data_IF_204971940529
#
_entry.id   IF_204971940529
#
_cell.length_a   1.000
_cell.length_b   1.000
_cell.length_c   1.000
_cell.angle_alpha   90.00
_cell.angle_beta   90.00
_cell.angle_gamma   90.00
#
_symmetry.space_group_name_H-M   'P 1'
#
loop_
_entity.id
_entity.type
_entity.pdbx_description
1 polymer ?
#
# COMPACT_ATOMS: atom_id res chain seq x y z
N UNK A 1 44.61 -0.60 51.06
CA UNK A 1 43.61 -1.73 51.24
C UNK A 1 43.47 -1.70 49.52
N UNK A 2 43.72 -2.97 49.19
CA UNK A 2 43.30 -3.24 47.68
C UNK A 2 42.11 -4.29 47.70
N UNK A 3 40.85 -3.64 46.71
CA UNK A 3 39.83 -5.07 46.79
C UNK A 3 39.88 -6.03 45.29
N UNK A 4 40.33 -6.94 44.69
CA UNK A 4 40.49 -7.31 43.55
C UNK A 4 39.08 -8.03 43.37
N UNK A 5 39.26 -7.90 42.49
CA UNK A 5 37.41 -8.04 41.57
C UNK A 5 38.03 -9.41 40.31
N UNK A 6 38.11 -10.40 41.24
CA UNK A 6 37.98 -11.63 40.04
C UNK A 6 36.88 -12.26 39.65
N UNK A 7 36.43 -12.84 38.90
CA UNK A 7 35.35 -14.15 39.32
C UNK A 7 34.15 -13.83 39.12
N UNK A 8 32.96 -13.35 38.11
CA UNK A 8 31.77 -14.19 37.64
C UNK A 8 31.33 -13.86 37.04
N UNK A 9 30.93 -14.43 35.27
CA UNK A 9 29.96 -14.84 35.27
C UNK A 9 29.36 -15.48 33.84
N UNK A 10 29.45 -16.58 34.03
CA UNK A 10 29.18 -18.06 33.22
C UNK A 10 28.00 -17.55 32.41
N UNK A 11 28.64 -17.21 30.46
CA UNK A 11 27.26 -17.77 29.45
C UNK A 11 26.70 -19.02 29.00
N UNK A 12 26.12 -18.95 29.93
CA UNK A 12 25.42 -20.68 29.45
C UNK A 12 24.45 -19.54 27.92
N UNK A 13 24.91 -20.52 27.12
CA UNK A 13 24.51 -20.83 25.46
C UNK A 13 23.01 -21.45 25.80
N UNK A 14 21.95 -21.08 25.76
CA UNK A 14 20.39 -21.51 25.51
C UNK A 14 20.77 -21.77 23.69
N UNK A 15 20.39 -22.82 23.49
CA UNK A 15 20.11 -23.33 22.03
C UNK A 15 18.98 -23.98 22.03
N UNK A 16 18.41 -22.86 21.59
CA UNK A 16 16.46 -23.26 21.08
C UNK A 16 16.60 -24.13 19.30
N UNK A 17 16.06 -25.35 20.13
CA UNK A 17 16.31 -25.98 18.70
C UNK A 17 14.68 -25.49 18.69
N UNK A 18 14.32 -25.02 17.33
CA UNK A 18 13.57 -24.87 16.77
C UNK A 18 13.19 -26.63 16.13
N UNK A 19 11.87 -27.38 16.81
CA UNK A 19 11.13 -28.38 15.99
C UNK A 19 9.90 -28.13 14.34
N UNK A 20 10.85 -28.34 13.80
CA UNK A 20 9.69 -27.84 12.42
C UNK A 20 8.85 -29.26 12.36
N UNK A 21 7.93 -28.51 12.74
CA UNK A 21 6.20 -29.76 12.59
C UNK A 21 5.87 -29.34 10.74
N UNK A 22 6.38 -30.44 9.76
CA UNK A 22 5.89 -30.51 8.68
C UNK A 22 4.19 -31.10 9.06
N UNK A 23 3.08 -29.82 8.31
CA UNK A 23 1.86 -30.27 8.34
C UNK A 23 1.62 -31.12 6.70
N UNK A 24 1.34 -32.30 6.80
CA UNK A 24 0.78 -33.13 5.47
C UNK A 24 -0.52 -32.17 4.66
N UNK A 25 -0.93 -32.13 3.87
CA UNK A 25 -1.92 -31.97 3.13
C UNK A 25 -2.93 -33.46 3.13
N UNK A 26 -3.97 -33.04 3.52
CA UNK A 26 -4.90 -33.82 3.49
C UNK A 26 -5.71 -33.85 2.37
N UNK A 27 -5.84 -35.34 1.50
CA UNK A 27 -6.39 -35.34 0.20
C UNK A 27 -7.99 -35.00 0.66
N UNK A 28 -8.88 -34.34 0.26
CA UNK A 28 -10.13 -34.07 0.60
C UNK A 28 -10.37 -34.47 -0.96
N UNK A 29 -11.36 -35.63 -1.02
CA UNK A 29 -12.20 -35.98 -2.03
C UNK A 29 -13.39 -35.38 -2.49
N UNK A 30 -13.85 -35.22 -3.72
CA UNK A 30 -14.99 -34.55 -4.14
C UNK A 30 -15.74 -35.93 -4.57
N UNK A 31 -17.59 -35.90 -4.21
CA UNK A 31 -18.45 -37.11 -4.86
C UNK A 31 -18.95 -36.30 -6.11
N UNK A 32 -19.00 -37.18 -7.00
CA UNK A 32 -19.95 -37.26 -8.19
C UNK A 32 -21.52 -37.28 -8.11
N UNK A 33 -21.84 -36.57 -9.40
CA UNK A 33 -22.90 -36.72 -9.96
C UNK A 33 -24.27 -37.43 -9.30
N UNK A 34 -25.60 -36.44 -9.71
CA UNK A 34 -27.13 -36.92 -9.74
C UNK A 34 -27.40 -36.55 -10.96
N UNK A 35 -27.92 -37.20 -11.93
CA UNK A 35 -28.47 -36.80 -13.10
C UNK A 35 -30.26 -36.25 -12.80
N UNK A 36 -30.90 -35.18 -14.31
CA UNK A 36 -31.51 -35.34 -14.62
C UNK A 36 -33.26 -35.67 -14.51
N UNK A 37 -34.88 -35.06 -14.89
CA UNK A 37 -34.55 -35.54 -16.18
C UNK A 37 -35.56 -33.69 -17.63
N UNK A 38 -35.75 -34.15 -18.49
CA UNK A 38 -36.44 -33.98 -19.60
C UNK A 38 -38.19 -33.11 -19.24
N UNK A 39 -38.71 -32.16 -20.06
CA UNK A 39 -39.17 -32.07 -20.87
C UNK A 39 -39.87 -30.34 -21.53
N UNK A 40 -39.60 -29.99 -22.68
CA UNK A 40 -41.25 -30.42 -23.42
C UNK A 40 -41.36 -28.61 -24.23
N UNK A 41 -41.57 -29.43 -25.26
CA UNK A 41 -41.11 -28.38 -27.00
C UNK A 41 -42.47 -27.62 -27.05
N UNK A 42 -42.16 -26.50 -28.24
CA UNK A 42 -42.51 -25.90 -29.63
C UNK A 42 -43.46 -24.98 -29.03
N UNK A 43 -44.41 -23.59 -30.17
CA UNK A 43 -43.59 -24.12 -31.12
C UNK A 43 -43.48 -22.10 -31.78
N UNK A 44 -42.86 -22.37 -33.23
CA UNK A 44 -43.16 -21.53 -34.45
C UNK A 44 -43.71 -19.95 -34.61
N UNK A 45 -42.60 -19.11 -34.88
CA UNK A 45 -43.46 -17.63 -35.44
C UNK A 45 -42.50 -17.72 -36.78
N UNK A 46 -42.89 -17.13 -37.92
CA UNK A 46 -42.24 -16.84 -39.18
C UNK A 46 -41.64 -15.44 -39.73
N UNK A 47 -40.52 -15.44 -39.93
CA UNK A 47 -40.22 -14.81 -41.18
C UNK A 47 -40.44 -12.69 -41.35
N UNK A 48 -39.28 -12.17 -41.40
CA UNK A 48 -39.22 -11.04 -42.67
C UNK A 48 -37.77 -10.64 -42.59
N UNK A 49 -37.70 -10.67 -44.25
CA UNK A 49 -36.67 -10.32 -44.61
C UNK A 49 -36.24 -8.82 -44.78
N UNK A 50 -35.06 -8.40 -44.96
CA UNK A 50 -34.58 -7.46 -45.42
C UNK A 50 -32.95 -7.83 -45.53
N UNK A 51 -32.21 -7.64 -46.11
CA UNK A 51 -31.57 -7.00 -48.10
C UNK A 51 -30.54 -6.11 -47.75
N UNK A 52 -29.63 -6.50 -47.47
CA UNK A 52 -27.85 -5.32 -47.94
C UNK A 52 -27.93 -3.97 -47.11
N UNK A 53 -26.61 -4.84 -46.86
CA UNK A 53 -25.47 -3.70 -47.27
C UNK A 53 -24.20 -4.22 -46.78
N UNK A 54 -23.04 -4.16 -47.67
CA UNK A 54 -22.26 -3.44 -48.14
C UNK A 54 -21.09 -3.78 -47.18
N UNK A 55 -19.89 -4.62 -47.79
CA UNK A 55 -18.71 -4.90 -47.41
C UNK A 55 -18.61 -3.55 -46.56
N UNK A 56 -17.88 -3.77 -45.31
CA UNK A 56 -16.71 -3.08 -44.86
C UNK A 56 -15.47 -3.94 -43.96
N UNK A 57 -14.83 -4.60 -44.91
CA UNK A 57 -13.51 -5.60 -44.35
C UNK A 57 -12.42 -4.52 -43.95
N UNK A 58 -12.53 -3.25 -42.79
CA UNK A 58 -11.36 -3.41 -42.25
C UNK A 58 -10.43 -4.58 -41.21
N UNK A 59 -9.90 -4.98 -41.93
CA UNK A 59 -9.42 -5.63 -41.33
C UNK A 59 -8.23 -4.93 -39.67
N UNK A 60 -8.82 -5.44 -38.62
CA UNK A 60 -7.91 -4.93 -36.98
C UNK A 60 -6.50 -4.83 -37.61
N UNK A 61 -6.29 -3.93 -37.34
CA UNK A 61 -4.56 -3.44 -37.94
C UNK A 61 -4.09 -3.89 -36.53
N UNK A 62 -3.54 -5.27 -36.40
CA UNK A 62 -2.48 -5.72 -35.51
C UNK A 62 -2.12 -4.43 -35.05
N UNK A 63 -2.24 -4.80 -33.44
CA UNK A 63 -1.06 -4.07 -32.37
C UNK A 63 0.11 -4.04 -32.74
N UNK A 64 0.37 -3.45 -33.23
CA UNK A 64 2.13 -2.83 -33.08
C UNK A 64 2.14 -2.58 -31.42
N UNK A 65 2.62 -4.18 -30.77
CA UNK A 65 3.15 -3.65 -29.59
C UNK A 65 4.01 -2.55 -29.57
N UNK A 66 4.55 -1.52 -29.18
CA UNK A 66 4.92 -0.04 -29.26
C UNK A 66 6.29 -0.73 -28.42
N UNK A 67 7.09 -1.54 -28.40
CA UNK A 67 8.65 -1.99 -27.36
C UNK A 67 9.03 -0.74 -28.02
N UNK A 68 8.67 0.51 -27.67
CA UNK A 68 9.39 1.38 -27.96
C UNK A 68 10.12 1.53 -26.84
N UNK A 69 11.49 1.07 -26.45
CA UNK A 69 12.63 1.48 -25.46
C UNK A 69 12.83 2.99 -25.34
N UNK A 70 11.63 3.42 -24.80
CA UNK A 70 11.73 4.88 -24.45
C UNK A 70 13.35 4.96 -23.02
N UNK A 71 13.93 5.70 -23.90
CA UNK A 71 15.13 5.70 -22.84
C UNK A 71 14.48 6.63 -21.54
N UNK A 72 14.78 5.83 -20.36
CA UNK A 72 14.60 6.82 -19.26
C UNK A 72 15.15 7.94 -19.52
N UNK A 73 13.97 9.09 -19.28
CA UNK A 73 14.33 10.40 -18.46
C UNK A 73 15.72 10.95 -17.60
N UNK A 74 16.39 11.77 -18.48
CA UNK A 74 17.38 11.73 -17.41
C UNK A 74 17.01 12.39 -15.83
N UNK A 75 15.89 13.63 -15.25
CA UNK A 75 15.61 12.97 -14.32
C UNK A 75 15.30 11.64 -13.29
N UNK A 76 15.06 10.97 -14.23
CA UNK A 76 14.14 9.55 -13.25
C UNK A 76 16.09 8.38 -12.90
N UNK A 77 17.12 8.65 -14.42
CA UNK A 77 18.11 8.18 -13.76
C UNK A 77 18.55 8.73 -12.28
N UNK A 78 18.63 9.86 -12.31
CA UNK A 78 19.39 11.38 -11.43
C UNK A 78 18.32 10.53 -9.73
N UNK A 79 17.14 10.08 -9.92
CA UNK A 79 16.25 9.75 -8.84
C UNK A 79 16.56 8.63 -8.11
N UNK A 80 17.06 7.51 -9.18
CA UNK A 80 17.99 5.98 -9.12
C UNK A 80 19.15 6.36 -8.48
N UNK A 81 19.95 7.17 -8.89
CA UNK A 81 21.42 7.60 -8.60
C UNK A 81 21.35 7.84 -7.02
N UNK A 82 20.32 9.17 -6.61
CA UNK A 82 20.29 9.26 -5.46
C UNK A 82 20.13 8.63 -4.34
N UNK A 83 18.42 7.25 -4.79
CA UNK A 83 18.46 6.48 -3.96
C UNK A 83 19.78 5.59 -4.01
N UNK A 84 20.33 5.23 -4.74
CA UNK A 84 21.73 4.75 -4.62
C UNK A 84 22.33 5.29 -3.59
N UNK A 85 22.66 6.22 -3.33
CA UNK A 85 23.34 7.34 -2.89
C UNK A 85 23.09 7.51 -1.39
N UNK A 86 22.20 7.61 -0.87
CA UNK A 86 21.33 7.78 0.04
C UNK A 86 21.59 6.20 1.05
N UNK A 87 21.63 5.11 0.41
CA UNK A 87 21.90 3.46 1.10
C UNK A 87 23.23 3.27 1.09
N UNK A 88 23.99 3.82 -0.01
CA UNK A 88 25.52 3.40 -0.30
C UNK A 88 26.26 4.69 0.72
N UNK A 89 25.94 5.99 0.85
CA UNK A 89 26.72 6.81 1.12
C UNK A 89 27.94 7.46 0.80
N UNK A 90 28.19 7.40 -0.83
CA UNK A 90 29.09 7.33 -1.81
C UNK A 90 29.05 8.22 -2.44
N UNK A 91 28.04 9.17 -2.86
CA UNK A 91 28.29 10.38 -3.16
C UNK A 91 28.60 11.25 -2.69
N UNK A 92 29.58 12.76 -3.77
CA UNK A 92 29.46 13.43 -3.98
C UNK A 92 29.05 14.76 -2.86
N UNK A 93 28.04 14.64 -1.75
CA UNK A 93 27.62 15.63 -0.96
C UNK A 93 28.33 15.86 0.25
N UNK A 94 28.43 17.34 0.40
CA UNK A 94 29.22 18.12 1.04
C UNK A 94 28.88 17.69 2.83
N UNK A 95 29.05 16.61 3.52
CA UNK A 95 28.82 15.87 4.27
C UNK A 95 29.81 14.63 4.98
N UNK A 96 30.50 14.91 6.45
CA UNK A 96 31.26 13.62 7.01
C UNK A 96 30.45 13.29 8.01
N UNK A 97 29.13 13.58 8.23
CA UNK A 97 28.12 13.21 9.36
C UNK A 97 27.30 12.58 8.26
N UNK A 98 26.65 11.84 8.71
CA UNK A 98 25.50 10.41 7.76
C UNK A 98 24.44 11.21 8.12
N UNK A 99 23.89 11.82 8.86
CA UNK A 99 22.42 12.48 9.19
C UNK A 99 22.57 13.38 8.08
N UNK A 100 23.42 14.33 7.86
CA UNK A 100 23.27 15.94 7.17
C UNK A 100 23.53 15.05 5.98
N UNK A 101 24.23 14.27 5.97
CA UNK A 101 24.42 13.60 3.75
C UNK A 101 23.15 12.94 3.67
N UNK A 102 22.27 12.17 4.30
CA UNK A 102 21.04 11.31 4.32
C UNK A 102 20.03 12.48 4.29
N UNK A 103 20.12 13.60 4.92
CA UNK A 103 19.07 15.23 4.54
C UNK A 103 19.39 15.70 3.52
N UNK A 104 20.72 15.52 3.15
CA UNK A 104 21.26 16.25 1.70
C UNK A 104 20.30 15.63 0.46
N UNK A 105 21.15 14.44 0.52
CA UNK A 105 20.39 13.72 -0.06
C UNK A 105 18.53 13.46 -0.31
N UNK A 106 18.22 13.53 0.46
CA UNK A 106 16.64 13.45 0.56
C UNK A 106 16.12 14.41 0.58
N UNK A 107 17.28 15.89 0.47
CA UNK A 107 16.28 16.97 -0.08
C UNK A 107 16.55 17.46 -1.87
N UNK A 108 17.55 16.83 -2.27
CA UNK A 108 17.97 16.52 -3.56
C UNK A 108 16.62 15.42 -3.92
N UNK A 109 15.95 14.82 -3.17
CA UNK A 109 15.60 13.47 -3.84
C UNK A 109 13.77 14.80 -3.93
N UNK A 110 13.65 15.06 -2.94
CA UNK A 110 12.42 15.61 -2.57
C UNK A 110 12.45 17.03 -3.86
N UNK A 111 13.68 17.56 -4.04
CA UNK A 111 13.48 18.89 -5.14
C UNK A 111 12.54 18.11 -6.65
N UNK A 112 13.32 16.66 -6.96
CA UNK A 112 13.24 16.43 -7.88
C UNK A 112 11.95 16.07 -8.56
N UNK A 113 11.07 15.28 -7.11
CA UNK A 113 10.11 14.71 -7.35
C UNK A 113 9.05 15.92 -7.10
N UNK A 114 9.13 16.99 -6.65
CA UNK A 114 8.44 17.76 -6.68
C UNK A 114 8.39 18.73 -8.02
N UNK A 115 9.25 19.03 -8.69
CA UNK A 115 9.55 19.34 -9.99
C UNK A 115 9.25 18.17 -11.16
N UNK A 116 9.00 17.05 -10.77
CA UNK A 116 7.87 15.98 -11.49
C UNK A 116 6.77 15.63 -11.73
N UNK A 117 6.20 16.15 -9.88
CA UNK A 117 4.72 16.10 -9.49
C UNK A 117 4.14 17.42 -10.22
N UNK A 118 4.61 18.54 -10.56
CA UNK A 118 4.31 19.68 -10.94
C UNK A 118 4.25 19.89 -12.62
N UNK A 119 4.94 19.43 -13.83
CA UNK A 119 4.86 18.43 -14.71
C UNK A 119 4.10 17.97 -15.05
N UNK A 120 3.54 16.66 -14.32
CA UNK A 120 2.47 15.96 -14.08
C UNK A 120 1.05 16.74 -14.48
N UNK A 121 1.19 17.62 -13.31
CA UNK A 121 -0.59 18.27 -12.94
C UNK A 121 -0.43 19.43 -14.46
N UNK A 122 0.49 19.93 -14.95
CA UNK A 122 0.42 20.61 -16.02
C UNK A 122 0.43 19.52 -17.19
N UNK A 123 0.47 18.47 -17.64
CA UNK A 123 0.03 17.62 -18.54
C UNK A 123 1.32 17.92 -19.30
N UNK A 124 2.14 18.30 -19.05
CA UNK A 124 3.50 18.28 -19.26
C UNK A 124 4.64 16.96 -19.81
N UNK A 125 4.69 16.04 -18.64
CA UNK A 125 4.88 14.78 -18.95
C UNK A 125 4.60 14.02 -19.85
N UNK A 126 5.76 13.59 -20.64
CA UNK A 126 5.37 12.14 -21.32
C UNK A 126 5.14 10.84 -21.16
N UNK A 127 5.56 10.63 -19.91
CA UNK A 127 5.82 9.52 -19.59
C UNK A 127 5.00 9.20 -18.45
N UNK A 128 3.74 9.58 -17.45
CA UNK A 128 3.39 8.93 -16.29
C UNK A 128 3.83 8.12 -15.74
N UNK A 129 3.88 6.51 -16.04
CA UNK A 129 4.03 5.64 -15.74
C UNK A 129 5.54 5.33 -15.44
N UNK A 130 6.71 6.12 -15.60
CA UNK A 130 7.82 6.32 -15.01
C UNK A 130 7.59 6.89 -13.73
N UNK A 131 6.81 7.73 -13.55
CA UNK A 131 7.24 8.74 -12.79
C UNK A 131 6.25 7.77 -11.10
N UNK A 132 5.48 7.15 -11.71
CA UNK A 132 4.35 6.10 -10.95
C UNK A 132 5.67 4.91 -10.22
N UNK A 133 6.21 4.69 -10.78
CA UNK A 133 7.36 3.45 -10.52
C UNK A 133 8.02 4.32 -9.49
N UNK A 134 8.29 5.24 -10.16
CA UNK A 134 9.55 5.98 -9.34
C UNK A 134 9.21 6.07 -7.78
N UNK A 135 8.09 7.02 -7.95
CA UNK A 135 7.07 7.25 -6.42
C UNK A 135 6.91 6.41 -5.69
N UNK A 136 6.54 5.21 -6.07
CA UNK A 136 6.37 3.74 -5.55
C UNK A 136 7.92 3.62 -4.66
N UNK A 137 8.69 3.24 -5.63
CA UNK A 137 10.30 3.17 -5.33
C UNK A 137 10.70 4.27 -4.26
N UNK A 138 10.53 5.52 -4.21
CA UNK A 138 10.81 6.22 -3.34
C UNK A 138 10.27 6.30 -2.17
N UNK A 139 9.04 6.07 -1.86
CA UNK A 139 8.39 5.43 -0.68
C UNK A 139 9.54 4.87 0.38
N UNK A 140 10.13 3.97 -0.14
CA UNK A 140 10.86 3.36 1.20
C UNK A 140 12.32 3.90 1.73
N UNK A 141 12.24 5.23 0.91
CA UNK A 141 13.27 6.19 1.62
C UNK A 141 12.82 6.87 3.13
N UNK A 142 13.92 6.68 3.81
CA UNK A 142 13.59 6.54 5.45
C UNK A 142 13.82 8.42 5.51
N UNK A 143 13.02 9.40 4.67
CA UNK A 143 12.71 10.77 5.02
C UNK A 143 11.62 10.71 4.88
N UNK A 144 10.73 11.47 5.50
CA UNK A 144 9.42 11.88 5.39
C UNK A 144 9.04 13.17 4.39
N UNK A 145 9.89 13.72 4.16
CA UNK A 145 9.67 15.01 3.05
C UNK A 145 9.77 14.01 1.42
N UNK A 146 10.60 13.20 0.87
CA UNK A 146 10.75 12.39 0.22
C UNK A 146 9.22 11.48 0.14
N UNK A 147 8.68 10.91 1.32
CA UNK A 147 7.36 10.22 0.95
C UNK A 147 6.41 11.19 1.26
N UNK A 148 6.62 12.44 1.33
CA UNK A 148 5.62 13.63 1.05
C UNK A 148 5.28 13.91 -0.51
N UNK A 149 6.74 13.98 -1.29
CA UNK A 149 6.21 14.85 -2.61
C UNK A 149 6.11 13.20 -3.79
N UNK A 150 6.53 11.88 -2.68
CA UNK A 150 6.09 10.64 -3.61
C UNK A 150 4.87 10.50 -3.61
N UNK A 151 4.06 10.30 -2.15
CA UNK A 151 2.51 10.56 -2.43
C UNK A 151 1.75 11.38 -3.25
N UNK A 152 2.53 12.87 -3.33
CA UNK A 152 1.93 14.14 -4.21
C UNK A 152 2.28 13.46 -5.69
N UNK A 153 3.02 12.96 -5.99
CA UNK A 153 3.07 12.04 -7.67
C UNK A 153 1.84 11.05 -7.70
N UNK A 154 1.66 9.95 -6.80
CA UNK A 154 1.05 8.98 -6.52
C UNK A 154 -0.66 9.54 -6.42
N UNK A 155 -1.01 10.79 -5.79
CA UNK A 155 -2.26 11.59 -5.81
C UNK A 155 -2.86 11.51 -7.67
N UNK A 156 -1.63 11.74 -8.62
CA UNK A 156 -1.88 12.38 -9.71
C UNK A 156 -2.55 10.83 -10.31
N UNK A 157 -1.59 9.54 -9.78
CA UNK A 157 -1.93 8.26 -10.49
C UNK A 157 -2.78 8.15 -10.32
N UNK A 158 -3.33 7.09 -11.16
CA UNK A 158 -4.12 5.77 -11.28
C UNK A 158 -3.90 4.55 -9.86
N UNK A 159 -5.16 4.11 -9.63
CA UNK A 159 -4.71 3.14 -8.50
C UNK A 159 -4.11 1.75 -8.69
N UNK A 160 -2.86 1.78 -8.12
CA UNK A 160 -2.16 0.95 -8.60
C UNK A 160 -1.95 -0.24 -7.09
N UNK A 161 -1.88 -1.46 -6.99
CA UNK A 161 -1.52 -2.70 -6.01
C UNK A 161 -0.70 -2.37 -5.14
N UNK A 162 0.56 -1.80 -6.20
CA UNK A 162 1.86 -2.02 -5.41
C UNK A 162 1.80 -0.50 -4.43
N UNK A 163 1.31 0.54 -5.39
CA UNK A 163 1.12 1.82 -4.34
C UNK A 163 0.51 1.86 -2.92
N UNK A 164 -0.48 1.11 -3.06
CA UNK A 164 -1.40 0.79 -2.09
C UNK A 164 -0.29 -0.37 -1.10
N UNK A 165 0.39 -1.19 -1.44
CA UNK A 165 1.22 -1.73 0.05
C UNK A 165 1.77 -0.99 0.04
N UNK A 166 3.12 -0.31 -0.31
CA UNK A 166 4.22 0.65 0.05
C UNK A 166 3.34 1.59 0.33
N UNK A 167 2.07 2.25 0.45
CA UNK A 167 1.59 3.21 1.50
C UNK A 167 1.60 2.60 2.72
N UNK A 168 0.44 1.62 2.55
CA UNK A 168 0.42 0.88 3.96
C UNK A 168 1.80 0.44 4.77
N UNK A 169 2.75 0.36 4.05
CA UNK A 169 4.01 -0.69 4.79
C UNK A 169 4.62 0.79 5.51
N UNK A 170 5.03 1.93 4.19
CA UNK A 170 6.16 2.59 3.98
C UNK A 170 5.71 4.41 5.05
N UNK A 171 4.66 3.98 4.58
CA UNK A 171 3.76 5.71 5.21
C UNK A 171 3.25 5.42 6.13
N UNK A 172 2.27 4.50 6.40
CA UNK A 172 1.56 3.96 7.78
C UNK A 172 2.26 3.61 8.59
N UNK A 173 3.01 2.18 8.43
CA UNK A 173 4.10 1.91 9.26
C UNK A 173 5.14 2.63 9.48
N UNK A 174 5.31 3.64 8.97
CA UNK A 174 6.17 4.61 9.23
C UNK A 174 6.26 5.79 10.56
N UNK A 175 7.04 6.35 11.34
CA UNK A 175 7.08 6.80 12.50
C UNK A 175 5.97 8.86 12.24
N UNK A 176 6.29 8.93 11.00
CA UNK A 176 5.54 10.33 10.88
C UNK A 176 3.93 10.42 10.91
N UNK A 177 3.90 11.03 11.75
CA UNK A 177 2.17 11.33 11.71
C UNK A 177 1.25 12.57 10.40
N UNK A 178 2.44 13.18 10.15
CA UNK A 178 2.36 14.31 9.41
C UNK A 178 2.21 14.18 8.09
N UNK A 179 2.01 12.88 7.39
CA UNK A 179 2.07 11.83 6.33
C UNK A 179 0.47 11.22 6.14
N UNK A 180 0.00 11.09 7.62
CA UNK A 180 -1.41 9.63 7.49
C UNK A 180 -2.53 10.79 6.99
N UNK A 181 -2.31 11.96 7.30
CA UNK A 181 -3.71 12.67 6.46
C UNK A 181 -3.69 12.41 5.19
N UNK A 182 -2.59 12.73 4.51
CA UNK A 182 -1.95 12.42 2.40
C UNK A 182 -2.60 11.19 2.06
N UNK A 183 -2.05 10.09 2.99
CA UNK A 183 -1.79 8.56 3.02
C UNK A 183 -3.51 7.83 3.20
N UNK A 184 -4.26 8.63 3.76
CA UNK A 184 -5.34 8.06 4.19
C UNK A 184 -6.25 8.62 2.89
N UNK A 185 -6.18 9.99 2.67
CA UNK A 185 -7.09 10.44 1.14
C UNK A 185 -6.65 9.37 0.41
N UNK A 186 -5.08 9.30 -0.32
CA UNK A 186 -4.72 8.28 -1.37
C UNK A 186 -5.13 6.82 -1.34
N UNK A 187 -5.84 6.38 -0.20
CA UNK A 187 -6.27 5.21 0.33
C UNK A 187 -7.96 5.05 -0.32
N UNK A 188 -8.75 6.45 0.08
CA UNK A 188 -9.98 6.73 -0.67
C UNK A 188 -9.83 6.28 -1.91
N UNK A 189 -8.61 6.33 -3.03
CA UNK A 189 -9.31 5.76 -4.79
C UNK A 189 -9.38 4.39 -4.67
N UNK A 190 -9.25 3.84 -3.87
CA UNK A 190 -8.91 2.56 -3.83
C UNK A 190 -10.37 1.38 -3.41
N UNK A 191 -11.42 1.45 -4.20
CA UNK A 191 -12.56 0.98 -4.02
C UNK A 191 -12.77 -0.18 -4.49
N UNK A 192 -12.03 -1.35 -4.95
CA UNK A 192 -11.90 -2.35 -5.19
C UNK A 192 -11.96 -3.58 -3.72
N UNK A 193 -13.22 -4.85 -4.03
CA UNK A 193 -13.39 -5.41 -2.77
C UNK A 193 -11.79 -5.51 -1.99
N UNK A 194 -11.04 -6.42 -3.09
CA UNK A 194 -9.48 -6.98 -2.44
C UNK A 194 -8.80 -5.82 -1.69
N UNK A 195 -8.50 -4.62 -2.07
CA UNK A 195 -7.93 -3.54 -1.76
C UNK A 195 -8.46 -2.95 -0.77
N UNK A 196 -9.92 -2.92 -0.27
CA UNK A 196 -10.06 -2.44 1.08
C UNK A 196 -10.05 -3.54 1.41
N UNK A 197 -10.49 -4.93 1.66
CA UNK A 197 -9.59 -5.78 2.36
C UNK A 197 -8.38 -5.40 3.53
N UNK A 198 -6.98 -5.48 1.84
CA UNK A 198 -6.25 -4.99 2.68
C UNK A 198 -5.73 -3.57 3.26
N UNK A 199 -6.86 -2.43 2.88
CA UNK A 199 -6.56 -1.61 3.42
C UNK A 199 -6.97 -1.44 5.40
N UNK A 200 -8.40 -2.14 5.40
CA UNK A 200 -9.06 -2.71 6.78
C UNK A 200 -7.80 -3.34 7.37
N UNK A 201 -6.90 -3.97 7.10
CA UNK A 201 -6.51 -5.00 7.69
C UNK A 201 -5.26 -4.03 7.91
N UNK A 202 -4.64 -3.51 6.93
CA UNK A 202 -3.50 -2.29 7.33
C UNK A 202 -3.60 -1.52 8.39
N UNK A 203 -4.88 -0.59 8.17
CA UNK A 203 -5.27 -0.20 8.86
C UNK A 203 -5.56 -0.57 10.42
N UNK A 204 -6.01 -1.66 10.61
CA UNK A 204 -6.16 -2.56 11.88
C UNK A 204 -4.59 -2.77 12.41
N UNK A 205 -3.56 -2.66 11.68
CA UNK A 205 -2.62 -3.64 12.23
C UNK A 205 -1.70 -2.28 12.96
N UNK A 206 -2.07 -1.22 12.44
CA UNK A 206 -0.95 0.42 12.46
C UNK A 206 -1.68 0.82 13.68
N UNK A 207 -2.75 0.68 13.83
CA UNK A 207 -3.84 1.08 15.26
C UNK A 207 -3.07 -0.07 16.91
N UNK A 208 -2.35 -1.25 16.14
CA UNK A 208 -2.11 -1.52 17.04
C UNK A 208 -0.39 -1.51 17.50
N UNK A 209 0.49 -1.26 16.37
CA UNK A 209 1.75 -1.88 15.96
C UNK A 209 2.61 -0.21 15.99
N UNK A 210 1.61 0.95 15.24
CA UNK A 210 2.14 1.71 14.86
C UNK A 210 2.80 2.82 16.31
N UNK A 211 3.66 3.84 15.84
CA UNK A 211 3.87 5.05 16.55
C UNK A 211 2.48 5.77 17.60
N UNK A 212 2.69 5.95 19.06
CA UNK A 212 1.60 6.31 19.66
C UNK A 212 0.60 8.09 19.06
N UNK A 213 1.23 8.59 18.06
CA UNK A 213 1.30 10.10 17.31
C UNK A 213 0.29 9.65 15.89
N UNK A 214 1.35 8.17 15.15
CA UNK A 214 0.29 7.87 13.59
C UNK A 214 -1.19 7.29 14.51
N UNK A 215 -0.65 6.25 14.97
CA UNK A 215 -2.15 5.48 15.58
C UNK A 215 -3.27 7.06 16.16
N UNK A 216 -2.91 7.76 16.54
CA UNK A 216 -3.84 8.82 17.16
C UNK A 216 -4.56 9.43 15.61
N UNK A 217 -3.43 9.87 14.94
CA UNK A 217 -4.21 10.35 13.43
C UNK A 217 -4.86 9.86 12.54
N UNK A 218 -4.37 7.77 12.58
CA UNK A 218 -4.73 7.41 11.94
C UNK A 218 -6.47 7.45 12.75
N UNK A 219 -6.91 7.39 13.73
CA UNK A 219 -7.53 7.64 14.47
C UNK A 219 -8.58 8.82 13.85
N UNK A 220 -8.05 9.53 14.03
CA UNK A 220 -8.68 10.89 13.01
C UNK A 220 -9.22 11.34 12.22
N UNK A 221 -8.86 10.00 11.20
CA UNK A 221 -8.96 9.82 9.77
C UNK A 221 -9.88 8.45 9.73
N UNK A 222 -10.29 7.89 10.46
CA UNK A 222 -10.89 6.03 10.37
C UNK A 222 -12.46 6.12 9.56
N UNK A 223 -13.31 7.56 10.31
CA UNK A 223 -14.25 7.52 9.42
C UNK A 223 -15.14 6.95 8.10
N UNK A 224 -13.66 7.53 7.37
CA UNK A 224 -14.31 7.07 5.77
C UNK A 224 -14.19 5.60 6.04
N UNK A 225 -13.13 5.17 6.28
CA UNK A 225 -12.87 3.40 6.08
C UNK A 225 -13.91 2.32 7.35
N UNK A 226 -14.67 2.82 7.75
CA UNK A 226 -15.73 2.63 9.08
C UNK A 226 -17.28 1.75 8.21
N UNK A 227 -17.50 0.60 8.15
CA UNK A 227 -18.44 0.28 7.81
C UNK A 227 -18.53 -1.22 8.05
N UNK A 228 -19.72 -2.07 7.62
CA UNK A 228 -19.86 -3.31 8.22
C UNK A 228 -18.96 -4.46 7.79
N UNK A 229 -18.54 -4.13 6.76
CA UNK A 229 -17.06 -5.40 6.45
C UNK A 229 -15.98 -4.86 6.73
N UNK A 230 -15.49 -3.49 7.41
CA UNK A 230 -14.34 -3.39 8.22
C UNK A 230 -14.76 -3.47 9.94
N UNK A 231 -15.74 -3.18 10.24
CA UNK A 231 -15.92 -3.12 11.45
C UNK A 231 -15.39 -4.42 12.37
N UNK A 232 -15.18 -6.01 11.83
CA UNK A 232 -14.62 -6.99 12.49
C UNK A 232 -12.97 -6.63 12.48
N UNK A 233 -12.43 -5.75 11.80
CA UNK A 233 -10.82 -5.75 11.82
C UNK A 233 -10.87 -4.79 12.81
N UNK A 234 -11.42 -3.73 13.31
CA UNK A 234 -11.45 -2.77 14.33
C UNK A 234 -12.15 -3.50 15.56
N UNK A 235 -12.51 -3.81 15.76
CA UNK A 235 -13.07 -4.51 16.87
C UNK A 235 -11.88 -5.80 17.61
N UNK A 236 -11.67 -6.17 16.25
CA UNK A 236 -10.05 -6.95 16.55
C UNK A 236 -9.06 -6.41 17.11
N UNK A 237 -9.20 -5.44 16.42
CA UNK A 237 -7.83 -4.60 16.74
C UNK A 237 -7.63 -3.96 18.16
N UNK A 238 -9.11 -3.64 18.90
CA UNK A 238 -9.56 -3.21 19.87
C UNK A 238 -9.21 -4.15 21.09
N UNK A 239 -9.55 -5.29 20.95
CA UNK A 239 -9.57 -6.22 21.87
C UNK A 239 -7.80 -7.20 22.12
N UNK A 240 -7.32 -6.31 21.23
CA UNK A 240 -5.53 -6.11 21.46
C UNK A 240 -5.26 -5.30 21.78
N UNK A 241 -5.71 -4.27 22.10
CA UNK A 241 -5.63 -2.96 22.60
C UNK A 241 -4.92 -3.14 24.22
N UNK A 242 -4.19 -2.17 24.87
CA UNK A 242 -4.56 -2.38 26.31
C UNK A 242 -5.76 -1.55 26.69
N UNK A 243 -6.67 -2.14 27.46
CA UNK A 243 -7.57 -1.21 27.65
C UNK A 243 -7.53 -0.35 28.72
N UNK A 244 -6.36 0.06 29.14
CA UNK A 244 -6.02 1.25 29.83
C UNK A 244 -5.46 2.77 29.03
N UNK A 245 -4.96 2.07 27.69
CA UNK A 245 -4.96 3.13 27.12
C UNK A 245 -5.38 4.22 26.30
N UNK A 246 -5.40 5.35 26.08
CA UNK A 246 -6.13 6.13 25.26
C UNK A 246 -6.45 5.79 23.98
N UNK A 247 -5.50 4.99 22.95
CA UNK A 247 -5.65 4.84 21.70
C UNK A 247 -6.96 3.92 21.82
N UNK A 248 -6.76 2.78 22.90
CA UNK A 248 -8.26 1.86 22.98
C UNK A 248 -9.58 2.61 23.66
N UNK A 249 -9.36 3.43 24.08
CA UNK A 249 -10.49 4.16 24.59
C UNK A 249 -11.21 5.14 23.33
N UNK A 250 -10.45 5.76 22.53
CA UNK A 250 -10.16 6.63 21.06
C UNK A 250 -11.08 5.56 20.12
N UNK A 251 -10.68 4.52 20.06
CA UNK A 251 -11.19 3.61 18.72
C UNK A 251 -12.23 2.89 19.46
N UNK A 252 -12.69 2.52 20.99
CA UNK A 252 -13.91 2.06 21.22
C UNK A 252 -15.02 3.07 20.94
N UNK A 253 -14.81 4.28 21.66
CA UNK A 253 -15.56 5.68 21.26
C UNK A 253 -16.08 5.34 19.55
N UNK A 254 -15.35 5.57 18.86
CA UNK A 254 -15.26 5.59 17.41
C UNK A 254 -15.88 4.50 16.89
N UNK A 255 -16.04 2.89 17.26
CA UNK A 255 -16.48 2.26 16.93
C UNK A 255 -18.14 2.77 17.30
N UNK A 256 -18.13 2.78 18.64
CA UNK A 256 -19.56 3.17 18.79
C UNK A 256 -20.74 3.86 18.56
N UNK A 257 -19.79 5.26 18.00
CA UNK A 257 -20.40 6.09 17.80
C UNK A 257 -21.16 5.38 16.16
N UNK A 258 -20.02 4.43 15.42
CA UNK A 258 -20.48 4.40 13.95
C UNK A 258 -22.13 3.10 14.32
N UNK A 259 -21.98 2.47 15.32
CA UNK A 259 -23.13 1.69 15.85
C UNK A 259 -23.95 2.05 16.21
N UNK A 260 -24.46 3.10 16.57
CA UNK A 260 -24.93 4.12 16.86
C UNK A 260 -26.03 5.19 15.55
N UNK A 261 -25.25 5.60 15.16
CA UNK A 261 -24.97 6.07 13.87
C UNK A 261 -26.13 5.25 13.08
N UNK A 262 -25.70 3.96 13.07
CA UNK A 262 -26.21 3.02 11.92
C UNK A 262 -27.34 2.33 12.54
N UNK A 263 -27.66 1.89 13.49
CA UNK A 263 -28.90 1.59 14.61
C UNK A 263 -30.06 2.82 14.65
N UNK A 264 -29.74 4.12 14.64
CA UNK A 264 -30.67 5.02 13.99
C UNK A 264 -31.04 5.46 15.58
N UNK A 265 -30.05 5.43 16.34
CA UNK A 265 -30.45 5.34 18.18
C UNK A 265 -29.38 6.92 18.57
#
# INVERSE_FOLDING_TARGET
>A
MNISWKDTLGVSSLVIAFTLILASPSKEKAPEDTASPQAEASPEAKKKSRKNEMADQRQPQSQAEDNFHQKPLRPVLEVKRLIGCYYSESCQFPSNDPREYKLSVGQALKKILNAAYLRIEKREEANPTYWKNIAIETLAVEDGHVKEASLNILSTQEPDERALVEILREVLGYHDPHLVPQAMAELQKYTEPDHLQKIYAGLAQVLQTGSLLVRKEVLNHLDPYLNEKSLPYFENALQNLNPKSSIHSSLYRVINEYKRQKSGA
#
